data_IF_084479698539
#
_entry.id   IF_084479698539
#
_cell.length_a   1.000
_cell.length_b   1.000
_cell.length_c   1.000
_cell.angle_alpha   90.00
_cell.angle_beta   90.00
_cell.angle_gamma   90.00
#
_symmetry.space_group_name_H-M   'P 1'
#
loop_
_entity.id
_entity.type
_entity.pdbx_description
1 polymer ?
#
# COMPACT_ATOMS: atom_id res chain seq x y z
N UNK A 1 0.37 -12.75 14.55
CA UNK A 1 0.33 -11.87 15.81
C UNK A 1 -0.66 -10.65 15.84
N UNK A 2 -1.32 -10.61 17.18
CA UNK A 2 -2.31 -10.04 17.55
C UNK A 2 -2.44 -8.26 17.26
N UNK A 3 -3.18 -7.59 17.29
CA UNK A 3 -3.22 -6.69 17.01
C UNK A 3 -3.36 -5.60 18.05
N UNK A 4 -3.98 -5.74 18.79
CA UNK A 4 -4.30 -5.09 19.80
C UNK A 4 -3.02 -4.60 20.70
N UNK A 5 -2.92 -3.39 20.80
CA UNK A 5 -1.35 -2.85 21.73
C UNK A 5 -0.64 -2.62 20.39
N UNK A 6 0.02 -3.43 19.45
CA UNK A 6 1.03 -3.19 18.70
C UNK A 6 1.39 -1.65 18.09
N UNK A 7 2.29 -1.35 17.69
CA UNK A 7 2.92 -0.05 17.16
C UNK A 7 2.68 -0.52 15.41
N UNK A 8 1.77 0.34 14.74
CA UNK A 8 1.17 0.39 13.16
C UNK A 8 1.78 1.32 12.44
N UNK A 9 2.25 1.52 11.15
CA UNK A 9 2.61 2.33 10.77
C UNK A 9 1.83 2.23 8.94
N UNK A 10 1.30 3.45 9.05
CA UNK A 10 -0.10 3.35 7.42
C UNK A 10 0.63 4.50 6.85
N UNK A 11 1.28 4.59 5.51
CA UNK A 11 1.84 5.10 4.94
C UNK A 11 1.26 5.08 3.48
N UNK A 12 1.09 6.50 3.64
CA UNK A 12 -0.49 7.15 2.32
C UNK A 12 -1.69 6.99 3.21
N UNK A 13 -1.42 6.90 4.04
CA UNK A 13 -2.50 6.83 5.11
C UNK A 13 -3.62 8.00 5.19
N UNK A 14 -4.03 9.14 4.41
CA UNK A 14 -4.55 10.08 4.82
C UNK A 14 -6.17 9.44 3.59
N UNK A 15 -5.57 9.11 3.14
CA UNK A 15 -7.00 8.81 2.36
C UNK A 15 -7.29 7.49 1.61
N UNK A 16 -8.10 6.89 0.95
CA UNK A 16 -8.76 5.88 0.47
C UNK A 16 -8.62 4.08 1.10
N UNK A 17 -7.42 3.49 0.48
CA UNK A 17 -6.97 2.39 0.69
C UNK A 17 -6.19 2.73 2.26
N UNK A 18 -5.51 3.43 2.54
CA UNK A 18 -4.88 3.77 3.60
C UNK A 18 -5.20 4.32 4.68
N UNK A 19 -6.52 5.04 4.35
CA UNK A 19 -7.27 5.63 5.67
C UNK A 19 -7.87 4.71 6.01
N UNK A 20 -8.55 3.58 5.25
CA UNK A 20 -9.42 2.40 5.85
C UNK A 20 -8.91 1.73 6.55
N UNK A 21 -7.48 1.73 6.35
CA UNK A 21 -6.76 0.55 6.97
C UNK A 21 -5.87 1.15 8.37
N UNK A 22 -6.02 2.67 7.80
CA UNK A 22 -5.65 3.27 9.53
C UNK A 22 -6.96 3.33 11.02
N UNK A 23 -8.10 3.58 9.94
CA UNK A 23 -9.34 3.22 11.24
C UNK A 23 -9.03 1.57 11.13
N UNK A 24 -9.76 0.58 10.44
CA UNK A 24 -9.35 -0.46 10.82
C UNK A 24 -8.28 -1.29 11.83
N UNK A 25 -7.24 -0.44 11.58
CA UNK A 25 -5.91 -1.12 12.84
C UNK A 25 -6.39 0.03 14.06
N UNK A 26 -6.62 0.93 14.38
CA UNK A 26 -7.21 1.70 15.50
C UNK A 26 -8.38 1.06 16.22
N UNK A 27 -9.29 0.47 15.32
CA UNK A 27 -10.41 -0.54 15.49
C UNK A 27 -10.74 -1.85 16.50
N UNK A 28 -9.39 -2.54 16.20
CA UNK A 28 -8.47 -3.68 16.31
C UNK A 28 -7.74 -3.19 17.94
N UNK A 29 -7.79 -2.44 17.79
CA UNK A 29 -6.80 -2.10 19.30
C UNK A 29 -5.39 -1.22 19.33
N UNK A 30 -4.74 -1.35 17.52
CA UNK A 30 -3.41 -1.05 17.37
C UNK A 30 -3.12 0.84 17.65
N UNK A 31 -1.68 0.99 18.06
CA UNK A 31 -1.40 2.12 18.34
C UNK A 31 -1.28 2.68 16.69
N UNK A 32 -1.59 3.65 15.89
CA UNK A 32 -1.34 3.90 14.86
C UNK A 32 -0.96 5.02 14.76
N UNK A 33 -0.23 5.12 13.79
CA UNK A 33 1.06 6.06 13.07
C UNK A 33 0.63 6.34 11.51
N UNK A 34 0.03 7.21 10.87
CA UNK A 34 -0.75 7.90 9.82
C UNK A 34 0.51 8.53 8.95
N UNK A 35 0.82 8.34 8.16
CA UNK A 35 1.82 8.86 7.50
C UNK A 35 1.74 9.75 6.09
N UNK A 36 1.57 10.67 5.56
CA UNK A 36 1.21 11.60 4.27
C UNK A 36 1.74 12.39 3.95
N UNK A 37 1.49 12.79 2.71
CA UNK A 37 1.62 14.00 2.67
C UNK A 37 0.68 15.14 2.90
N UNK A 38 -0.53 14.36 2.44
CA UNK A 38 -1.61 15.91 3.11
C UNK A 38 -1.87 15.90 4.58
N UNK A 39 -1.24 17.03 5.34
CA UNK A 39 -1.22 17.52 6.18
C UNK A 39 -2.81 17.28 7.39
N UNK A 40 -3.66 18.53 6.09
CA UNK A 40 -4.48 18.79 6.85
C UNK A 40 -5.72 17.35 6.89
N UNK A 41 -5.96 16.19 5.72
CA UNK A 41 -6.50 15.18 6.29
C UNK A 41 -5.78 14.19 6.60
N UNK A 42 -4.58 14.32 7.34
CA UNK A 42 -3.49 13.43 8.04
C UNK A 42 -4.18 13.61 9.65
N UNK A 43 -3.95 14.95 9.84
CA UNK A 43 -4.14 15.54 11.38
C UNK A 43 -5.61 15.29 11.88
N UNK A 44 -6.57 15.60 10.56
CA UNK A 44 -8.22 14.88 11.05
C UNK A 44 -8.13 14.07 11.30
N UNK A 45 -7.44 12.73 10.58
CA UNK A 45 -7.73 11.57 10.65
C UNK A 45 -7.17 11.21 12.22
N UNK A 46 -5.81 11.33 12.19
CA UNK A 46 -5.36 10.94 13.56
C UNK A 46 -6.14 11.41 14.88
N UNK A 47 -6.71 12.63 14.83
CA UNK A 47 -7.07 13.61 15.63
C UNK A 47 -8.76 11.97 15.56
N UNK A 48 -8.97 12.37 14.70
CA UNK A 48 -10.99 11.16 15.28
C UNK A 48 -10.33 9.43 15.68
N UNK A 49 -9.17 9.06 15.13
CA UNK A 49 -8.47 7.85 15.87
C UNK A 49 -7.91 7.56 16.87
N UNK A 50 -7.61 8.87 17.71
CA UNK A 50 -6.93 9.31 18.58
C UNK A 50 -5.03 8.19 18.27
N UNK A 51 -4.85 8.67 17.02
CA UNK A 51 -3.54 8.42 16.08
C UNK A 51 -2.57 9.26 16.11
N UNK A 52 -1.44 8.58 16.12
CA UNK A 52 -0.18 9.91 15.62
C UNK A 52 -0.14 10.00 13.85
N UNK A 53 0.37 11.61 13.68
CA UNK A 53 0.38 11.64 12.41
C UNK A 53 1.78 12.41 11.98
N UNK A 54 2.48 11.86 10.73
CA UNK A 54 3.79 12.55 10.72
C UNK A 54 3.83 13.05 9.19
N UNK A 55 3.69 14.33 8.74
CA UNK A 55 3.88 14.47 7.41
C UNK A 55 4.80 13.79 6.74
N UNK A 56 5.09 12.74 5.84
CA UNK A 56 6.21 12.20 5.18
C UNK A 56 5.89 12.13 3.73
N UNK A 57 6.76 12.88 2.89
CA UNK A 57 6.88 11.93 1.45
C UNK A 57 7.77 10.76 1.19
N UNK A 58 7.12 9.50 1.02
CA UNK A 58 8.14 8.49 0.43
C UNK A 58 9.19 8.26 -0.59
N UNK A 59 9.44 9.22 -1.33
CA UNK A 59 10.64 9.39 -1.36
C UNK A 59 11.69 10.31 -0.55
N UNK A 60 11.47 10.71 0.40
CA UNK A 60 12.51 11.53 1.47
C UNK A 60 12.42 10.71 2.06
N UNK A 61 13.77 10.31 2.19
CA UNK A 61 14.13 9.14 3.28
C UNK A 61 14.40 9.26 4.40
N UNK A 62 15.11 10.50 4.89
CA UNK A 62 14.75 11.64 6.38
C UNK A 62 13.54 11.69 6.42
N UNK A 63 12.48 12.00 5.99
CA UNK A 63 10.87 12.28 6.43
C UNK A 63 10.60 10.83 6.78
N UNK A 64 10.68 9.98 5.86
CA UNK A 64 9.97 8.62 6.05
C UNK A 64 10.72 7.97 7.72
N UNK A 65 12.01 8.07 7.46
CA UNK A 65 12.85 7.97 8.84
C UNK A 65 12.25 7.95 10.05
N UNK A 66 12.06 9.75 10.48
CA UNK A 66 11.28 10.58 11.14
C UNK A 66 9.75 9.70 11.53
N UNK A 67 8.67 9.32 10.46
CA UNK A 67 7.74 8.39 10.71
C UNK A 67 7.86 7.08 11.36
N UNK A 68 8.99 6.44 11.29
CA UNK A 68 9.42 5.37 11.94
C UNK A 68 9.55 5.28 13.26
N UNK A 69 10.31 6.57 13.43
CA UNK A 69 11.25 6.48 14.74
C UNK A 69 10.06 7.23 15.36
N UNK A 70 8.86 7.84 15.10
CA UNK A 70 7.99 8.36 16.26
C UNK A 70 7.26 7.27 16.66
N UNK A 71 7.24 6.09 15.84
CA UNK A 71 6.42 4.91 16.29
C UNK A 71 7.00 4.12 17.20
N UNK A 72 6.91 3.98 18.34
CA UNK A 72 7.90 2.68 19.15
C UNK A 72 7.38 1.26 19.52
N UNK A 73 7.95 0.50 19.08
CA UNK A 73 7.66 -1.00 19.02
C UNK A 73 6.81 -1.06 17.64
N UNK A 74 7.32 -0.95 16.68
CA UNK A 74 6.45 -0.92 15.69
C UNK A 74 6.56 -2.33 15.02
N UNK A 75 5.21 -3.08 14.79
CA UNK A 75 5.22 -4.71 14.40
C UNK A 75 4.44 -5.22 13.08
N UNK A 76 3.82 -3.86 12.47
CA UNK A 76 3.04 -3.91 11.57
C UNK A 76 3.15 -2.28 10.59
N UNK A 77 3.30 -2.64 9.55
CA UNK A 77 3.75 -1.22 8.02
C UNK A 77 3.01 -1.63 7.14
N UNK A 78 2.24 -0.78 6.66
CA UNK A 78 0.82 -1.09 5.23
C UNK A 78 1.90 0.84 4.43
N UNK A 79 2.38 -0.18 2.99
CA UNK A 79 2.44 1.04 2.06
C UNK A 79 1.13 1.45 1.28
N UNK A 80 0.22 2.65 1.20
CA UNK A 80 -0.36 2.34 0.29
C UNK A 80 0.12 3.75 -0.61
N UNK A 81 0.75 4.80 0.17
CA UNK A 81 1.87 5.30 -0.67
C UNK A 81 1.49 5.39 -2.65
N UNK A 82 1.31 6.07 -3.14
CA UNK A 82 1.07 5.61 -4.94
C UNK A 82 0.01 6.96 -5.61
N UNK A 83 0.90 6.99 -6.55
CA UNK A 83 0.34 7.86 -7.71
C UNK A 83 -0.38 7.02 -9.14
N UNK A 84 -1.56 7.36 -9.82
CA UNK A 84 -1.87 6.26 -11.24
C UNK A 84 -1.27 7.46 -11.71
N UNK A 85 -1.13 6.79 -13.01
CA UNK A 85 -0.35 7.36 -14.62
C UNK A 85 -0.89 6.90 -15.33
N UNK A 86 -1.13 7.92 -16.64
CA UNK A 86 -1.81 7.10 -17.73
C UNK A 86 -0.67 7.71 -19.27
N UNK A 87 -0.04 7.83 -19.89
CA UNK A 87 0.80 8.36 -21.11
C UNK A 87 1.31 7.07 -21.82
N UNK A 88 1.15 7.00 -23.01
CA UNK A 88 1.22 5.80 -24.64
C UNK A 88 2.97 6.51 -24.57
N UNK A 89 3.36 5.08 -24.44
CA UNK A 89 4.97 5.09 -24.86
C UNK A 89 5.47 5.94 -25.96
N UNK A 90 4.21 5.93 -27.32
CA UNK A 90 4.93 7.03 -28.38
C UNK A 90 3.05 7.86 -28.37
N UNK A 91 3.30 9.40 -28.38
CA UNK A 91 1.94 10.29 -28.35
C UNK A 91 2.08 10.38 -29.85
N UNK A 92 0.85 11.20 -30.06
CA UNK A 92 0.58 12.01 -31.86
C UNK A 92 2.14 12.35 -32.47
N UNK A 93 3.05 12.86 -31.84
CA UNK A 93 3.71 13.68 -32.26
C UNK A 93 5.45 13.16 -31.65
N UNK A 94 5.19 12.73 -30.31
CA UNK A 94 6.78 12.91 -29.51
C UNK A 94 6.66 11.44 -28.78
N UNK A 95 7.40 10.68 -28.12
CA UNK A 95 7.64 9.80 -27.17
C UNK A 95 6.88 10.20 -25.73
N UNK A 96 7.01 9.41 -24.84
CA UNK A 96 6.40 9.89 -23.13
C UNK A 96 7.61 10.71 -22.56
N UNK A 97 7.30 11.11 -21.94
CA UNK A 97 8.57 12.30 -21.23
C UNK A 97 9.05 11.12 -20.33
N UNK A 98 10.10 10.97 -20.06
CA UNK A 98 10.60 10.39 -19.31
C UNK A 98 10.65 10.76 -17.46
N UNK A 99 10.65 11.80 -17.44
CA UNK A 99 10.63 12.40 -16.19
C UNK A 99 8.66 12.23 -15.53
N UNK A 100 7.47 11.97 -16.62
CA UNK A 100 6.37 11.27 -16.07
C UNK A 100 7.03 9.59 -15.31
N UNK A 101 7.64 8.74 -16.19
CA UNK A 101 7.95 7.50 -15.64
C UNK A 101 8.97 7.75 -14.80
N UNK A 102 10.09 8.18 -14.40
CA UNK A 102 10.76 8.88 -13.08
C UNK A 102 9.97 9.03 -11.89
N UNK A 103 9.13 9.70 -11.92
CA UNK A 103 8.43 10.44 -10.81
C UNK A 103 7.44 8.80 -10.49
N UNK A 104 6.72 8.44 -11.28
CA UNK A 104 6.16 6.91 -10.86
C UNK A 104 6.75 5.98 -10.15
N UNK A 105 7.78 5.71 -10.83
CA UNK A 105 8.94 4.78 -10.21
C UNK A 105 9.24 5.21 -9.00
N UNK A 106 10.16 6.51 -9.11
CA UNK A 106 10.19 7.09 -7.41
C UNK A 106 9.30 7.11 -6.86
N UNK A 107 8.06 7.04 -6.63
CA UNK A 107 6.87 7.08 -5.74
C UNK A 107 6.55 5.60 -5.54
N UNK A 108 6.14 5.25 -6.36
CA UNK A 108 5.27 3.98 -6.50
C UNK A 108 6.33 2.67 -6.11
N UNK A 109 7.68 2.41 -6.58
CA UNK A 109 8.36 1.19 -6.55
C UNK A 109 9.28 1.85 -5.54
N UNK A 110 10.11 3.27 -5.72
CA UNK A 110 11.29 3.33 -4.75
C UNK A 110 10.99 3.81 -3.35
N UNK A 111 9.83 4.52 -3.41
CA UNK A 111 9.03 4.96 -1.86
C UNK A 111 8.48 3.74 -1.14
N UNK A 112 8.23 2.55 -1.88
CA UNK A 112 7.68 1.41 -1.23
C UNK A 112 8.29 0.68 -0.82
N UNK A 113 9.91 0.69 -1.18
CA UNK A 113 10.65 -0.04 -1.07
C UNK A 113 11.66 0.79 0.16
N UNK A 114 11.66 2.36 0.24
CA UNK A 114 11.63 2.81 1.32
C UNK A 114 11.45 2.86 2.34
N UNK A 115 10.07 2.61 2.70
CA UNK A 115 8.73 2.15 3.67
C UNK A 115 9.35 0.83 3.69
N UNK A 116 9.27 -0.29 2.90
CA UNK A 116 9.73 -1.80 3.50
C UNK A 116 10.71 -1.95 4.38
N UNK A 117 12.51 -0.90 3.91
CA UNK A 117 13.45 -1.35 4.24
C UNK A 117 13.64 -0.74 5.90
N UNK A 118 13.09 0.76 5.85
CA UNK A 118 13.14 1.21 6.81
C UNK A 118 12.27 0.59 8.37
N UNK A 119 10.84 0.61 8.04
CA UNK A 119 9.88 -0.38 8.92
C UNK A 119 10.76 -1.58 9.16
N UNK A 120 11.65 -2.24 8.59
CA UNK A 120 12.04 -3.93 8.53
C UNK A 120 13.40 -3.51 10.00
N UNK A 121 13.95 -2.34 9.31
CA UNK A 121 15.16 -2.03 10.41
C UNK A 121 14.70 -1.69 11.54
N UNK A 122 13.46 -0.70 11.47
CA UNK A 122 12.82 -0.80 13.21
C UNK A 122 12.23 -2.41 13.54
N UNK A 123 11.63 -2.85 13.56
CA UNK A 123 11.17 -4.06 13.69
C UNK A 123 12.02 -5.05 14.12
N UNK A 124 13.08 -5.48 13.06
CA UNK A 124 14.48 -5.71 13.83
C UNK A 124 15.05 -5.90 15.39
N UNK A 125 14.44 -4.83 15.78
CA UNK A 125 15.13 -4.46 17.06
C UNK A 125 14.09 -4.90 18.23
N UNK A 126 12.92 -5.36 17.97
CA UNK A 126 12.01 -5.81 18.71
C UNK A 126 12.60 -7.26 19.04
N UNK A 127 12.05 -7.28 20.08
CA UNK A 127 11.83 -8.73 20.99
C UNK A 127 10.81 -9.28 20.41
N UNK A 128 11.51 -10.90 19.60
CA UNK A 128 10.20 -11.60 19.26
C UNK A 128 9.56 -11.85 20.02
N UNK A 129 8.00 -12.11 19.27
CA UNK A 129 7.07 -13.03 20.15
C UNK A 129 7.37 -14.41 20.33
N UNK A 130 6.27 -15.10 21.26
CA UNK A 130 6.14 -16.20 21.30
C UNK A 130 6.47 -17.25 19.97
N UNK A 131 6.36 -17.25 18.72
CA UNK A 131 6.53 -18.12 17.13
C UNK A 131 8.09 -17.22 16.69
N UNK A 132 8.32 -16.11 17.43
CA UNK A 132 9.18 -15.65 17.00
C UNK A 132 9.33 -14.37 15.98
N UNK A 133 8.25 -14.10 15.64
CA UNK A 133 7.79 -13.11 14.74
C UNK A 133 8.33 -11.48 15.80
N UNK A 134 8.77 -11.15 14.51
CA UNK A 134 9.04 -9.17 15.23
C UNK A 134 8.40 -8.56 13.94
N UNK A 135 7.68 -8.83 13.34
CA UNK A 135 6.91 -7.80 12.91
C UNK A 135 6.21 -8.28 11.13
N UNK A 136 5.44 -7.57 10.43
CA UNK A 136 5.05 -7.44 8.99
C UNK A 136 4.75 -7.13 8.13
N UNK A 137 5.14 -6.77 7.06
CA UNK A 137 4.82 -5.45 6.15
C UNK A 137 3.97 -5.91 4.95
N UNK A 138 3.17 -4.83 4.63
CA UNK A 138 2.09 -5.04 3.84
C UNK A 138 2.26 -4.17 2.54
N UNK A 139 2.64 -4.55 1.50
CA UNK A 139 3.34 -3.63 0.13
C UNK A 139 1.92 -3.27 -0.72
N UNK A 140 1.68 -2.38 -1.34
CA UNK A 140 0.71 -2.16 -2.26
C UNK A 140 0.90 -1.90 -3.90
N UNK A 141 0.81 -3.10 -4.81
CA UNK A 141 0.89 -3.24 -6.28
C UNK A 141 -0.56 -2.74 -6.53
N UNK A 142 -1.24 -3.73 -7.69
CA UNK A 142 -2.31 -3.24 -8.24
C UNK A 142 -1.93 -4.43 -9.17
N UNK A 143 -3.45 -4.89 -9.73
CA UNK A 143 -3.62 -5.80 -10.90
C UNK A 143 -3.19 -5.17 -12.39
N UNK A 144 -2.90 -4.01 -12.12
CA UNK A 144 -2.04 -3.47 -13.55
C UNK A 144 -0.66 -4.05 -13.66
N UNK A 145 0.07 -4.54 -12.50
CA UNK A 145 1.36 -5.54 -12.65
C UNK A 145 1.28 -6.62 -13.60
N UNK A 146 -0.04 -7.23 -13.81
CA UNK A 146 -0.01 -8.32 -14.41
C UNK A 146 -0.80 -7.92 -15.58
N UNK A 147 -1.68 -7.06 -15.44
CA UNK A 147 -2.61 -6.88 -16.89
C UNK A 147 -2.85 -5.30 -17.69
N UNK A 148 -1.31 -4.49 -16.98
CA UNK A 148 -1.51 -3.01 -17.60
C UNK A 148 -2.43 -2.46 -19.04
N UNK A 149 -2.95 -1.56 -19.01
CA UNK A 149 -4.26 -1.39 -19.79
C UNK A 149 -2.98 -0.01 -20.82
N UNK A 150 -3.20 0.07 -21.88
CA UNK A 150 -2.72 1.16 -22.70
C UNK A 150 -2.71 2.28 -21.99
N UNK A 151 -1.25 3.08 -22.25
CA UNK A 151 -0.72 4.23 -21.21
C UNK A 151 -0.50 3.96 -20.17
N UNK A 152 -0.45 2.66 -19.56
CA UNK A 152 -0.13 2.19 -18.18
C UNK A 152 1.19 1.77 -17.89
N UNK A 153 2.46 2.09 -18.93
CA UNK A 153 3.46 1.58 -19.06
C UNK A 153 4.29 1.63 -17.72
N UNK A 154 4.53 3.11 -16.88
CA UNK A 154 5.04 3.64 -16.17
C UNK A 154 4.13 2.94 -14.77
N UNK A 155 3.17 2.86 -14.86
CA UNK A 155 2.09 2.96 -13.67
C UNK A 155 2.32 0.90 -13.70
N UNK A 156 1.99 0.48 -14.33
CA UNK A 156 2.50 -1.34 -14.65
C UNK A 156 3.84 -1.67 -13.76
N UNK A 157 4.84 -1.13 -14.91
CA UNK A 157 6.04 -1.32 -14.61
C UNK A 157 6.51 -1.25 -12.86
N UNK A 158 5.68 -0.14 -12.52
CA UNK A 158 5.98 0.18 -10.99
C UNK A 158 5.64 -0.38 -9.72
N UNK A 159 4.13 -1.19 -10.13
CA UNK A 159 3.40 -1.94 -9.69
C UNK A 159 3.62 -3.35 -10.05
N UNK A 160 4.47 -3.92 -10.93
CA UNK A 160 5.10 -4.87 -11.52
C UNK A 160 6.52 -5.45 -10.37
N UNK A 161 7.01 -4.36 -10.14
CA UNK A 161 8.30 -4.10 -9.43
C UNK A 161 7.91 -4.39 -7.82
N UNK A 162 6.72 -3.40 -7.49
CA UNK A 162 6.46 -4.31 -6.24
C UNK A 162 6.28 -5.55 -5.95
N UNK A 163 5.46 -6.25 -7.26
CA UNK A 163 5.19 -7.87 -6.95
C UNK A 163 6.67 -8.04 -6.80
N UNK A 164 7.68 -7.77 -7.84
CA UNK A 164 8.92 -8.57 -8.05
C UNK A 164 9.92 -8.35 -6.59
N UNK A 165 9.31 -7.37 -5.41
CA UNK A 165 9.88 -7.37 -4.38
C UNK A 165 9.49 -8.50 -3.42
N UNK A 166 8.34 -8.68 -3.68
CA UNK A 166 7.68 -9.55 -2.58
C UNK A 166 8.37 -10.51 -1.82
N UNK A 167 8.59 -11.75 -2.82
CA UNK A 167 9.60 -12.87 -1.94
C UNK A 167 10.77 -13.05 -2.13
N UNK A 168 12.08 -12.16 -2.67
CA UNK A 168 12.93 -11.83 -2.34
C UNK A 168 13.54 -10.96 -0.64
N UNK A 169 12.57 -10.40 -0.51
CA UNK A 169 12.47 -9.32 0.12
C UNK A 169 11.85 -9.88 1.79
N UNK A 170 10.75 -10.95 1.34
CA UNK A 170 10.75 -12.36 2.30
C UNK A 170 11.28 -13.34 2.74
N UNK A 171 12.22 -13.52 2.02
CA UNK A 171 13.18 -14.55 1.90
C UNK A 171 14.48 -13.82 2.85
N UNK A 172 14.87 -12.82 2.64
CA UNK A 172 16.10 -12.09 2.74
C UNK A 172 15.67 -11.25 5.08
N UNK A 173 14.12 -11.16 5.21
CA UNK A 173 14.03 -11.16 6.28
C UNK A 173 13.40 -12.03 7.36
N UNK A 174 13.36 -13.48 6.77
CA UNK A 174 12.39 -14.48 7.37
C UNK A 174 13.70 -14.49 8.47
N UNK A 175 15.26 -14.68 8.63
CA UNK A 175 15.93 -14.94 9.58
C UNK A 175 15.71 -13.67 10.92
N UNK A 176 14.82 -12.58 10.41
CA UNK A 176 14.92 -11.20 11.12
C UNK A 176 13.23 -11.59 12.13
N UNK A 177 12.18 -12.62 11.74
CA UNK A 177 11.66 -13.32 12.00
C UNK A 177 9.86 -11.74 11.42
N UNK A 178 10.48 -11.36 10.05
CA UNK A 178 9.88 -10.63 9.73
C UNK A 178 9.03 -10.59 8.49
N UNK A 179 7.55 -10.53 8.12
CA UNK A 179 7.18 -11.24 7.05
C UNK A 179 6.54 -10.18 5.81
N UNK A 180 7.01 -10.12 4.83
CA UNK A 180 6.65 -9.50 3.61
C UNK A 180 5.57 -10.32 2.65
N UNK A 181 4.32 -8.91 2.73
CA UNK A 181 3.22 -9.52 1.55
C UNK A 181 2.74 -8.21 0.92
N UNK A 182 2.22 -9.10 -0.25
CA UNK A 182 1.89 -7.41 -1.53
C UNK A 182 0.19 -8.06 -1.44
N UNK A 183 -0.55 -6.69 -1.41
CA UNK A 183 -1.96 -6.75 -1.42
C UNK A 183 -1.87 -5.95 -3.07
N UNK A 184 -2.47 -6.50 -4.42
CA UNK A 184 -2.88 -6.44 -5.50
C UNK A 184 -4.14 -6.01 -5.56
N UNK A 185 -4.54 -4.61 -5.41
CA UNK A 185 -6.39 -4.42 -5.22
C UNK A 185 -6.65 -4.16 -7.13
N UNK A 186 -8.15 -4.59 -7.70
CA UNK A 186 -8.36 -4.17 -8.53
C UNK A 186 -8.95 -2.59 -8.35
N UNK A 187 -10.14 -2.59 -8.71
CA UNK A 187 -10.78 -1.25 -8.79
C UNK A 187 -11.75 -1.03 -7.67
N UNK A 188 -11.01 -0.08 -6.84
CA UNK A 188 -12.00 0.14 -5.38
C UNK A 188 -11.94 1.38 -5.67
N UNK A 189 -12.90 1.91 -5.01
CA UNK A 189 -13.97 3.12 -4.89
C UNK A 189 -13.10 4.40 -3.65
N UNK A 190 -12.05 4.68 -4.42
CA UNK A 190 -10.96 5.74 -3.82
C UNK A 190 -10.65 7.40 -4.29
N UNK A 191 -9.88 7.70 -3.78
CA UNK A 191 -9.98 9.08 -4.28
C UNK A 191 -9.09 9.10 -5.46
N UNK A 192 -8.34 8.35 -5.92
CA UNK A 192 -7.60 7.77 -7.49
C UNK A 192 -8.60 7.93 -8.45
N UNK A 193 -10.10 7.14 -8.29
CA UNK A 193 -11.00 6.98 -9.15
C UNK A 193 -12.27 8.17 -9.13
N UNK A 194 -12.34 8.99 -7.43
CA UNK A 194 -13.37 9.83 -7.19
C UNK A 194 -13.13 11.09 -8.42
N UNK A 195 -12.28 11.15 -9.23
CA UNK A 195 -12.12 12.41 -10.07
C UNK A 195 -13.06 11.25 -11.79
N UNK A 196 -13.41 10.25 -11.65
CA UNK A 196 -14.64 10.25 -12.43
C UNK A 196 -16.15 10.40 -12.71
N UNK A 197 -16.60 10.82 -13.26
CA UNK A 197 -17.91 10.66 -13.07
C UNK A 197 -18.74 9.33 -12.46
N UNK A 198 -19.72 9.52 -12.13
CA UNK A 198 -20.50 8.25 -11.09
C UNK A 198 -21.06 7.19 -12.72
N UNK A 199 -21.15 7.26 -13.39
CA UNK A 199 -21.64 6.54 -14.73
C UNK A 199 -20.34 6.19 -15.28
N UNK A 200 -19.36 6.45 -14.98
CA UNK A 200 -18.10 5.64 -15.83
C UNK A 200 -17.31 4.44 -14.25
N UNK A 201 -18.01 5.38 -13.13
CA UNK A 201 -17.42 4.67 -11.91
C UNK A 201 -18.76 3.27 -11.95
N UNK A 202 -19.71 3.64 -12.20
CA UNK A 202 -20.68 2.22 -12.15
C UNK A 202 -20.50 1.44 -13.04
N UNK A 203 -19.72 2.06 -14.16
CA UNK A 203 -19.50 0.96 -15.70
C UNK A 203 -18.56 0.51 -15.51
N UNK A 204 -17.39 0.89 -14.81
CA UNK A 204 -16.21 0.08 -14.35
C UNK A 204 -16.07 -1.07 -12.96
N UNK A 205 -17.56 -1.10 -12.11
CA UNK A 205 -17.99 -1.80 -11.62
C UNK A 205 -18.53 -2.73 -11.92
N UNK A 206 -19.18 -2.50 -12.79
CA UNK A 206 -19.89 -3.63 -13.76
C UNK A 206 -18.97 -4.51 -14.64
N UNK A 207 -17.50 -4.00 -14.54
CA UNK A 207 -16.60 -4.73 -15.31
C UNK A 207 -15.99 -6.20 -14.25
N UNK A 208 -16.67 -5.83 -13.41
CA UNK A 208 -16.08 -7.11 -11.87
C UNK A 208 -16.91 -7.76 -11.98
N UNK A 209 -16.33 -9.36 -12.65
CA UNK A 209 -17.51 -10.60 -12.10
C UNK A 209 -18.43 -10.76 -11.30
N UNK A 210 -17.21 -10.98 -9.89
CA UNK A 210 -18.41 -10.63 -8.80
C UNK A 210 -17.58 -9.98 -7.21
N UNK A 211 -18.01 -9.22 -6.79
CA UNK A 211 -19.04 -8.85 -6.58
C UNK A 211 -19.36 -7.83 -7.66
N UNK A 212 -20.47 -7.60 -8.49
CA UNK A 212 -20.24 -6.57 -9.68
C UNK A 212 -20.35 -4.91 -9.29
N UNK A 213 -19.55 -4.17 -8.74
CA UNK A 213 -19.49 -3.14 -7.89
C UNK A 213 -17.74 -2.76 -7.58
N UNK A 214 -17.13 -1.84 -7.83
CA UNK A 214 -16.29 -1.21 -7.07
C UNK A 214 -15.68 -2.00 -5.62
N UNK A 215 -14.44 -2.04 -5.56
CA UNK A 215 -14.11 -2.48 -3.81
C UNK A 215 -14.20 -1.56 -3.30
N UNK A 216 -14.54 -1.91 -1.96
CA UNK A 216 -15.04 -0.95 -0.82
C UNK A 216 -13.55 -0.94 0.11
N UNK A 217 -12.80 0.11 0.28
CA UNK A 217 -11.20 0.58 1.23
C UNK A 217 -11.33 -0.78 2.26
N UNK A 218 -12.29 -0.76 2.99
CA UNK A 218 -12.39 -1.55 4.03
C UNK A 218 -12.53 -2.94 4.05
N UNK A 219 -12.56 -3.48 3.00
CA UNK A 219 -12.07 -4.81 2.29
C UNK A 219 -10.75 -5.03 1.68
N UNK A 220 -9.88 -4.27 1.33
CA UNK A 220 -8.59 -3.92 1.47
C UNK A 220 -7.88 -4.20 2.81
N UNK A 221 -8.82 -3.45 3.65
CA UNK A 221 -8.02 -3.03 5.18
C UNK A 221 -8.25 -3.92 5.82
N UNK A 222 -9.26 -5.11 6.09
CA UNK A 222 -9.71 -6.65 6.07
C UNK A 222 -8.38 -7.30 6.00
N UNK A 223 -8.35 -7.37 4.87
CA UNK A 223 -7.26 -8.53 3.88
C UNK A 223 -5.80 -7.75 4.41
N UNK A 224 -5.37 -6.75 4.46
CA UNK A 224 -4.09 -6.51 5.12
C UNK A 224 -4.20 -6.56 6.88
N UNK A 225 -5.27 -6.21 7.63
CA UNK A 225 -5.10 -7.17 8.73
C UNK A 225 -5.28 -8.46 8.96
N UNK A 226 -5.80 -9.27 8.02
CA UNK A 226 -5.97 -10.53 7.72
C UNK A 226 -4.42 -11.14 7.66
N UNK A 227 -3.46 -10.62 6.75
CA UNK A 227 -1.86 -10.76 6.68
C UNK A 227 -1.34 -10.31 7.87
N UNK A 228 -1.49 -10.01 8.33
CA UNK A 228 -0.75 -9.48 10.11
C UNK A 228 -1.21 -10.69 10.90
N UNK A 229 -2.22 -11.45 10.75
CA UNK A 229 -3.17 -12.08 12.23
C UNK A 229 -2.45 -13.58 11.61
N UNK A 230 -2.25 -13.82 10.16
CA UNK A 230 -2.09 -14.84 9.77
C UNK A 230 -0.70 -15.22 9.82
N UNK A 231 0.01 -15.62 10.63
CA UNK A 231 1.57 -15.75 10.32
C UNK A 231 1.93 -16.87 9.31
N UNK A 232 1.39 -17.91 8.57
CA UNK A 232 1.91 -18.42 7.50
C UNK A 232 1.98 -18.06 5.67
N UNK A 233 1.21 -16.72 5.75
CA UNK A 233 1.27 -15.38 4.97
C UNK A 233 2.27 -15.01 4.91
N UNK A 234 3.29 -15.46 4.23
CA UNK A 234 4.84 -14.51 3.68
C UNK A 234 5.23 -15.06 2.60
N UNK A 235 6.22 -13.83 1.78
CA UNK A 235 6.38 -13.85 0.36
C UNK A 235 5.27 -13.73 -0.94
N UNK A 236 3.96 -13.62 -0.42
CA UNK A 236 2.63 -14.18 -1.38
C UNK A 236 2.47 -12.67 -1.90
N UNK A 237 1.81 -12.55 -3.16
CA UNK A 237 0.84 -11.14 -3.81
C UNK A 237 0.04 -11.90 -3.89
N UNK A 238 -1.04 -11.16 -3.01
CA UNK A 238 -2.83 -11.41 -3.03
C UNK A 238 -3.39 -10.32 -4.11
N UNK A 239 -4.56 -11.31 -4.94
CA UNK A 239 -4.92 -10.37 -5.72
C UNK A 239 -6.46 -10.12 -5.07
N UNK A 240 -6.68 -8.96 -5.29
CA UNK A 240 -7.83 -8.60 -4.61
C UNK A 240 -8.83 -7.72 -5.42
N UNK A 241 -9.39 -8.57 -6.30
CA UNK A 241 -10.13 -7.83 -7.66
C UNK A 241 -11.55 -8.35 -7.87
N UNK A 242 -12.04 -9.29 -7.45
CA UNK A 242 -13.49 -9.97 -8.19
C UNK A 242 -13.15 -10.61 -9.06
N UNK A 243 -11.93 -11.08 -9.06
CA UNK A 243 -11.91 -12.26 -10.21
C UNK A 243 -11.92 -11.65 -11.87
N UNK A 244 -11.68 -9.72 -11.55
CA UNK A 244 -11.14 -8.76 -12.57
C UNK A 244 -9.99 -9.19 -13.41
N UNK A 245 -9.54 -9.26 -15.09
CA UNK A 245 -9.02 -8.93 -15.78
C UNK A 245 -9.35 -7.73 -16.80
N UNK A 246 -8.28 -7.23 -16.30
CA UNK A 246 -8.24 -5.62 -17.29
C UNK A 246 -7.96 -6.01 -18.62
N UNK A 247 -9.17 -5.58 -19.58
CA UNK A 247 -8.80 -5.86 -20.89
C UNK A 247 -8.12 -4.40 -21.38
N UNK A 248 -7.18 -4.72 -22.83
CA UNK A 248 -6.38 -3.87 -23.06
C UNK A 248 -6.72 -2.08 -22.86
N UNK A 249 -7.98 -2.08 -23.28
CA UNK A 249 -8.96 -0.58 -23.25
C UNK A 249 -10.02 -0.43 -22.53
#
# INVERSE_FOLDING_TARGET
>A
MELDGIGALVVGGASGLGEATARELARRGARVTVADLNREAGEELAGELSASFVEADVTDADQLAAAVDALQGLRFAVSCAGIGWAERTVGRDRPAALESFETVVGVNLIGTFNVLRLAAAAMARNEPDGEGERGAVVMTASIAAFEGQIGQAAYAASKGGVVGLTLPAARDLARLGIRVCTIAPGLFDTPLLAGLPEETRTALGAQIPFPSRLGRPEEYARLACHVAENTMLNGEVLRLDGALRMPPR
#
